data_IF_598825366871
#
_entry.id   IF_598825366871
#
_cell.length_a   1.000
_cell.length_b   1.000
_cell.length_c   1.000
_cell.angle_alpha   90.00
_cell.angle_beta   90.00
_cell.angle_gamma   90.00
#
_symmetry.space_group_name_H-M   'P 1'
#
loop_
_entity.id
_entity.type
_entity.pdbx_description
1 polymer ?
#
# COMPACT_ATOMS: atom_id res chain seq x y z
N UNK A 1 -19.76 15.80 -10.56
CA UNK A 1 -19.91 15.48 -9.42
C UNK A 1 -20.63 14.24 -8.75
N UNK A 2 -21.81 14.15 -9.61
CA UNK A 2 -22.38 12.75 -9.03
C UNK A 2 -21.74 11.16 -8.66
N UNK A 3 -20.94 11.08 -9.29
CA UNK A 3 -19.95 9.86 -9.13
C UNK A 3 -18.98 10.04 -8.35
N UNK A 4 -18.54 10.76 -7.49
CA UNK A 4 -18.05 11.34 -6.07
C UNK A 4 -18.82 11.14 -4.94
N UNK A 5 -20.20 11.79 -5.28
CA UNK A 5 -21.29 11.57 -3.94
C UNK A 5 -21.71 10.32 -4.29
N UNK A 6 -21.62 9.34 -4.70
CA UNK A 6 -22.02 7.96 -5.07
C UNK A 6 -20.64 7.34 -4.22
N UNK A 7 -19.56 7.02 -5.16
CA UNK A 7 -18.39 7.18 -3.89
C UNK A 7 -18.20 7.07 -3.02
N UNK A 8 -18.34 8.09 -2.16
CA UNK A 8 -18.76 8.78 -1.11
C UNK A 8 -19.53 8.61 -0.25
N UNK A 9 -21.07 7.74 -0.58
CA UNK A 9 -21.87 7.24 0.30
C UNK A 9 -21.78 5.92 0.34
N UNK A 10 -20.81 5.13 -0.55
CA UNK A 10 -20.14 3.76 -0.51
C UNK A 10 -19.12 3.96 0.65
N UNK A 11 -18.25 4.03 0.43
CA UNK A 11 -17.31 4.16 1.26
C UNK A 11 -16.82 4.58 2.62
N UNK A 12 -18.75 5.67 3.09
CA UNK A 12 -18.77 5.83 4.34
C UNK A 12 -19.67 4.69 5.34
N UNK A 13 -20.30 3.95 4.85
CA UNK A 13 -20.66 2.84 5.35
C UNK A 13 -19.91 2.26 6.21
N UNK A 14 -20.63 1.93 6.98
CA UNK A 14 -20.03 0.95 8.48
C UNK A 14 -19.79 0.00 8.61
N UNK A 15 -20.32 -0.83 7.35
CA UNK A 15 -19.48 -2.30 7.19
C UNK A 15 -18.86 -2.60 5.94
N UNK A 16 -18.67 -1.56 5.65
CA UNK A 16 -17.24 -1.45 4.47
C UNK A 16 -15.94 -1.13 5.10
N UNK A 17 -16.32 -0.01 6.09
CA UNK A 17 -15.16 0.45 6.84
C UNK A 17 -14.74 -0.82 8.22
N UNK A 18 -15.82 -1.47 7.82
CA UNK A 18 -15.11 -2.58 9.17
C UNK A 18 -14.76 -4.18 7.88
N UNK A 19 -15.06 -4.57 6.66
CA UNK A 19 -14.79 -5.16 6.49
C UNK A 19 -13.52 -4.41 5.30
N UNK A 20 -13.08 -3.15 5.46
CA UNK A 20 -11.75 -2.61 4.86
C UNK A 20 -10.89 -3.44 6.08
N UNK A 21 -11.08 -2.43 7.29
CA UNK A 21 -10.42 -2.70 8.24
C UNK A 21 -9.82 -4.19 8.76
N UNK A 22 -10.68 -5.41 8.99
CA UNK A 22 -10.51 -6.83 8.85
C UNK A 22 -9.51 -7.01 7.89
N UNK A 23 -10.08 -6.65 6.17
CA UNK A 23 -9.22 -7.19 5.29
C UNK A 23 -7.94 -6.18 5.26
N UNK A 24 -7.44 -5.33 5.54
CA UNK A 24 -6.06 -4.73 5.62
C UNK A 24 -5.35 -5.34 6.84
N UNK A 25 -6.32 -5.70 8.20
CA UNK A 25 -5.42 -6.54 9.03
C UNK A 25 -5.03 -7.82 8.90
N UNK A 26 -5.76 -8.54 8.02
CA UNK A 26 -5.82 -9.78 7.56
C UNK A 26 -4.54 -9.92 6.31
N UNK A 27 -4.36 -8.80 5.62
CA UNK A 27 -3.19 -8.82 4.71
C UNK A 27 -2.53 -8.52 5.23
N UNK A 28 -2.43 -7.69 6.21
CA UNK A 28 -0.80 -7.49 6.79
C UNK A 28 -0.19 -8.99 7.80
N UNK A 29 -1.14 -9.30 8.29
CA UNK A 29 -0.82 -10.43 8.97
C UNK A 29 -0.53 -11.93 8.12
N UNK A 30 -1.12 -12.00 6.94
CA UNK A 30 -0.73 -12.78 6.07
C UNK A 30 0.48 -12.17 5.56
N UNK A 31 1.11 -11.34 5.14
CA UNK A 31 2.19 -10.77 4.44
C UNK A 31 3.64 -11.07 5.36
N UNK A 32 3.14 -10.29 6.77
CA UNK A 32 4.57 -10.81 8.03
C UNK A 32 4.00 -12.56 7.71
N UNK A 33 3.52 -13.58 8.13
CA UNK A 33 3.44 -15.15 7.89
C UNK A 33 4.23 -15.35 6.67
N UNK A 34 4.24 -15.08 5.67
CA UNK A 34 4.77 -14.88 4.53
C UNK A 34 6.53 -14.79 4.39
N UNK A 35 6.71 -13.99 5.27
CA UNK A 35 8.20 -13.16 5.60
C UNK A 35 9.02 -13.75 6.65
N UNK A 36 8.02 -14.61 7.59
CA UNK A 36 8.53 -15.57 8.69
C UNK A 36 8.68 -16.93 8.48
N UNK A 37 7.57 -17.53 7.67
CA UNK A 37 7.98 -18.78 7.14
C UNK A 37 9.24 -18.63 6.34
N UNK A 38 9.20 -18.02 5.31
CA UNK A 38 10.26 -18.19 3.91
C UNK A 38 11.70 -17.15 4.35
N UNK A 39 11.93 -16.66 5.66
CA UNK A 39 12.89 -15.91 6.21
C UNK A 39 13.38 -14.56 4.90
N UNK A 40 12.26 -14.32 4.41
CA UNK A 40 12.25 -13.47 2.96
C UNK A 40 11.88 -12.29 3.37
N UNK A 41 13.02 -11.17 3.13
CA UNK A 41 13.10 -9.77 2.65
C UNK A 41 12.09 -9.54 1.69
N UNK A 42 11.37 -8.51 2.21
CA UNK A 42 10.27 -8.35 1.18
C UNK A 42 10.60 -6.47 0.67
N UNK A 43 10.76 -6.70 -0.65
CA UNK A 43 11.63 -5.59 -1.37
C UNK A 43 10.94 -4.13 -1.70
N UNK A 44 9.69 -4.18 -0.89
CA UNK A 44 9.02 -3.05 -0.33
C UNK A 44 9.75 -2.77 0.93
N UNK A 45 10.55 -3.04 1.45
CA UNK A 45 11.39 -2.96 2.36
C UNK A 45 12.85 -2.03 2.44
N UNK A 46 12.93 -2.21 0.91
CA UNK A 46 13.90 -1.51 0.35
C UNK A 46 14.20 -0.44 -0.51
N UNK A 47 14.18 0.50 -0.15
CA UNK A 47 13.67 1.72 -0.91
C UNK A 47 14.96 1.70 -1.63
N UNK A 48 16.15 2.19 -1.22
CA UNK A 48 17.23 2.40 -2.05
C UNK A 48 17.46 1.22 -3.15
N UNK A 49 17.53 1.53 -4.36
CA UNK A 49 18.24 0.94 -5.66
C UNK A 49 19.17 -0.05 -5.45
N UNK A 50 20.10 -0.05 -4.99
CA UNK A 50 21.70 -0.66 -4.66
C UNK A 50 20.90 -2.04 -3.50
N UNK A 51 20.21 -1.28 -2.60
CA UNK A 51 19.66 -2.38 -1.73
C UNK A 51 18.81 -3.45 -2.66
N UNK A 52 17.64 -3.08 -2.95
CA UNK A 52 17.11 -3.39 -3.85
C UNK A 52 17.56 -4.46 -4.54
N UNK A 53 18.17 -4.40 -5.38
CA UNK A 53 19.14 -4.75 -6.16
C UNK A 53 20.39 -6.37 -5.82
N UNK A 54 20.65 -5.63 -4.18
CA UNK A 54 21.57 -7.00 -3.76
C UNK A 54 20.28 -7.75 -3.60
N UNK A 55 19.70 -7.63 -2.86
CA UNK A 55 18.18 -8.28 -2.33
C UNK A 55 17.89 -9.36 -3.08
N UNK A 56 17.54 -8.67 -4.57
CA UNK A 56 17.31 -9.43 -5.53
C UNK A 56 17.81 -10.76 -6.39
N UNK A 57 19.50 -10.32 -5.98
CA UNK A 57 20.65 -11.34 -6.76
C UNK A 57 20.96 -12.14 -5.11
N UNK A 58 20.05 -12.11 -3.79
CA UNK A 58 20.36 -12.96 -2.84
C UNK A 58 19.18 -13.92 -2.84
N UNK A 59 18.28 -13.88 -4.00
CA UNK A 59 16.62 -14.54 -3.41
C UNK A 59 17.20 -15.99 -4.77
N UNK A 60 16.75 -16.72 -4.41
CA UNK A 60 16.94 -18.21 -4.62
C UNK A 60 15.80 -18.16 -5.17
N UNK A 61 15.67 -19.17 -6.89
CA UNK A 61 14.05 -19.05 -7.67
C UNK A 61 13.02 -18.97 -6.94
N UNK A 62 12.84 -19.92 -5.63
CA UNK A 62 11.91 -20.38 -4.69
C UNK A 62 11.41 -19.30 -4.41
N UNK A 63 12.50 -18.39 -3.67
CA UNK A 63 11.94 -16.72 -2.90
C UNK A 63 11.13 -15.81 -4.03
N UNK A 64 11.81 -16.05 -5.28
CA UNK A 64 11.23 -15.04 -6.39
C UNK A 64 9.92 -15.17 -6.46
N UNK A 65 9.31 -16.72 -6.88
CA UNK A 65 8.33 -17.37 -7.29
C UNK A 65 7.22 -16.95 -6.19
N UNK A 66 7.40 -16.97 -4.48
CA UNK A 66 6.98 -16.59 -3.34
C UNK A 66 6.49 -15.24 -3.58
N UNK A 67 7.90 -14.14 -3.66
CA UNK A 67 7.33 -12.95 -3.66
C UNK A 67 6.54 -12.69 -4.75
N UNK A 68 6.57 -13.06 -6.24
CA UNK A 68 5.98 -13.00 -7.32
C UNK A 68 4.32 -12.31 -7.11
N UNK A 69 4.14 -14.03 -5.99
CA UNK A 69 2.56 -14.47 -5.96
C UNK A 69 2.12 -13.32 -4.16
N UNK A 70 3.14 -13.03 -3.40
CA UNK A 70 2.62 -12.62 -2.98
C UNK A 70 2.35 -11.09 -2.81
N UNK A 71 3.09 -10.62 -4.26
CA UNK A 71 2.98 -9.31 -4.71
C UNK A 71 1.64 -9.08 -5.29
N UNK A 72 1.51 -9.98 -6.52
CA UNK A 72 0.56 -10.52 -6.83
C UNK A 72 -0.95 -10.58 -6.43
N UNK A 73 -0.82 -10.86 -5.51
CA UNK A 73 -2.33 -11.28 -4.02
C UNK A 73 -1.76 -9.58 -3.41
N UNK A 74 -1.21 -10.13 -2.11
CA UNK A 74 -1.37 -9.50 -0.77
C UNK A 74 -1.11 -8.45 -1.04
N UNK A 75 -0.28 -7.93 -1.76
CA UNK A 75 0.24 -6.18 -2.10
C UNK A 75 -0.89 -5.04 -2.76
N UNK A 76 -2.02 -6.39 -3.48
CA UNK A 76 -3.43 -5.35 -4.26
C UNK A 76 -4.24 -5.61 -3.16
N UNK A 77 -4.33 -6.39 -2.58
CA UNK A 77 -5.46 -6.42 -1.67
C UNK A 77 -5.26 -5.66 -0.73
N UNK A 78 -4.22 -5.54 0.27
CA UNK A 78 -3.70 -4.70 1.23
C UNK A 78 -3.83 -2.99 0.98
N UNK A 79 -3.38 -2.59 0.06
CA UNK A 79 -3.44 -1.34 -0.31
C UNK A 79 -5.02 -0.69 -0.71
N UNK A 80 -5.67 -1.42 -1.60
CA UNK A 80 -7.03 -1.77 -1.92
C UNK A 80 -7.52 -1.36 -0.30
N UNK A 81 -7.28 -2.31 0.56
CA UNK A 81 -8.26 -2.61 2.15
C UNK A 81 -7.75 -1.20 2.69
N UNK A 82 -6.51 -0.48 2.79
CA UNK A 82 -6.25 0.51 3.88
C UNK A 82 -6.80 1.86 3.05
N UNK A 83 -6.55 1.71 1.78
CA UNK A 83 -6.71 3.12 1.05
C UNK A 83 -8.23 3.52 1.13
N UNK A 84 -9.11 2.25 0.92
CA UNK A 84 -10.58 2.31 1.14
C UNK A 84 -10.93 2.62 2.51
N UNK A 85 -10.40 2.41 3.46
CA UNK A 85 -10.48 2.47 4.78
C UNK A 85 -10.39 4.25 5.03
N UNK A 86 -8.93 4.30 5.19
CA UNK A 86 -8.54 5.86 5.25
C UNK A 86 -9.14 6.69 4.26
N UNK A 87 -9.77 6.51 3.26
CA UNK A 87 -10.50 7.82 2.19
C UNK A 87 -12.12 7.58 3.13
N UNK A 88 -12.83 6.64 3.85
CA UNK A 88 -13.87 6.58 4.16
C UNK A 88 -14.03 7.27 5.19
N UNK A 89 -12.99 6.70 6.21
CA UNK A 89 -13.23 7.29 7.55
C UNK A 89 -12.97 9.03 7.71
N UNK A 90 -11.93 9.23 6.45
CA UNK A 90 -11.24 10.92 6.24
C UNK A 90 -12.94 11.42 5.68
N UNK A 91 -13.22 10.83 5.14
CA UNK A 91 -14.95 11.36 4.72
C UNK A 91 -15.96 11.47 5.34
N UNK A 92 -15.94 10.49 6.35
CA UNK A 92 -17.02 10.02 7.43
C UNK A 92 -17.12 10.98 8.69
N UNK A 93 -15.44 11.33 8.92
CA UNK A 93 -15.03 11.91 10.10
C UNK A 93 -14.93 13.40 9.56
N UNK A 94 -13.98 14.35 9.00
CA UNK A 94 -13.26 15.35 8.75
C UNK A 94 -14.64 16.26 8.14
N UNK A 95 -14.48 17.60 8.53
CA UNK A 95 -15.08 18.80 7.90
C UNK A 95 -14.73 19.28 6.10
N UNK A 96 -15.47 19.82 5.44
CA UNK A 96 -15.84 19.35 4.15
C UNK A 96 -14.52 19.90 3.44
N UNK A 97 -13.63 21.09 4.39
CA UNK A 97 -12.25 21.89 4.01
C UNK A 97 -10.93 20.86 3.89
N UNK A 98 -11.49 19.40 4.86
CA UNK A 98 -10.16 18.94 5.22
C UNK A 98 -10.45 17.42 4.63
N UNK A 99 -11.76 17.28 3.41
CA UNK A 99 -11.96 16.12 2.17
C UNK A 99 -11.21 15.77 1.44
N UNK A 100 -10.13 17.20 0.92
CA UNK A 100 -9.16 17.01 0.03
C UNK A 100 -8.13 15.67 0.20
N UNK A 101 -7.60 15.36 1.62
CA UNK A 101 -6.73 14.40 2.32
C UNK A 101 -6.67 13.46 2.13
N UNK A 102 -8.01 13.09 1.07
CA UNK A 102 -8.66 11.19 0.71
C UNK A 102 -7.76 11.57 -0.67
N UNK A 103 -6.93 12.44 -0.89
CA UNK A 103 -6.59 12.34 -2.55
C UNK A 103 -4.49 11.62 -1.73
N UNK A 104 -4.52 11.59 -0.65
CA UNK A 104 -3.18 11.22 0.30
C UNK A 104 -3.58 9.48 -0.26
N UNK A 105 -4.60 8.94 0.47
CA UNK A 105 -4.70 7.69 0.32
C UNK A 105 -5.08 7.29 -1.22
N UNK A 106 -5.83 7.85 -2.28
CA UNK A 106 -5.41 7.49 -3.20
C UNK A 106 -3.74 7.62 -4.36
N UNK A 107 -3.55 8.37 -3.85
CA UNK A 107 -1.87 8.45 -4.40
C UNK A 107 -1.18 7.66 -4.20
N UNK A 108 -1.13 7.02 -2.63
CA UNK A 108 -0.59 6.08 -1.91
C UNK A 108 -1.13 4.35 -2.55
N UNK A 109 -2.62 4.24 -2.81
CA UNK A 109 -2.65 3.12 -3.67
C UNK A 109 -2.50 3.10 -4.90
N UNK A 110 -2.59 3.93 -5.84
CA UNK A 110 -1.73 3.70 -7.04
C UNK A 110 -0.17 3.82 -7.15
N UNK A 111 0.69 4.36 -5.98
CA UNK A 111 2.17 4.20 -6.56
C UNK A 111 2.32 2.30 -5.54
N UNK A 112 1.62 2.06 -4.42
CA UNK A 112 1.75 0.88 -3.78
C UNK A 112 1.13 -0.10 -5.42
N UNK A 113 0.06 -0.36 -6.15
CA UNK A 113 0.26 -0.91 -7.35
C UNK A 113 0.98 -0.67 -8.04
N UNK A 114 1.35 0.54 -9.05
CA UNK A 114 2.64 1.01 -9.37
C UNK A 114 4.09 0.32 -9.19
N UNK A 115 4.04 0.24 -8.24
CA UNK A 115 5.38 -0.04 -7.35
C UNK A 115 5.50 -2.16 -7.31
N UNK A 116 4.14 -2.40 -7.19
CA UNK A 116 4.15 -4.45 -7.09
C UNK A 116 4.13 -4.30 -8.65
N UNK A 117 3.48 -3.82 -9.47
CA UNK A 117 4.01 -4.23 -10.75
C UNK A 117 5.52 -4.16 -11.04
N UNK A 118 6.12 -3.06 -10.92
CA UNK A 118 7.60 -2.55 -11.38
C UNK A 118 8.41 -3.89 -10.46
N UNK A 119 8.08 -4.71 -9.75
CA UNK A 119 8.62 -5.38 -8.62
C UNK A 119 8.48 -6.69 -9.46
N UNK A 120 7.06 -7.26 -10.08
CA UNK A 120 7.07 -8.28 -10.32
C UNK A 120 8.07 -8.21 -11.67
N UNK A 121 8.48 -7.60 -12.57
CA UNK A 121 9.06 -7.23 -13.58
C UNK A 121 10.34 -7.33 -13.34
N UNK A 122 11.21 -6.70 -12.29
CA UNK A 122 12.11 -7.18 -11.52
C UNK A 122 12.29 -8.77 -11.11
N UNK A 123 11.27 -9.09 -10.75
CA UNK A 123 11.32 -10.28 -9.85
C UNK A 123 12.15 -11.42 -10.99
N UNK A 124 11.22 -11.42 -11.77
CA UNK A 124 11.31 -12.13 -13.28
C UNK A 124 12.40 -11.98 -13.90
N UNK A 125 13.17 -10.86 -14.04
CA UNK A 125 14.43 -10.63 -14.81
C UNK A 125 15.42 -12.24 -14.51
N UNK A 126 16.41 -12.72 -15.58
CA UNK A 126 17.24 -13.21 -15.13
C UNK A 126 18.36 -12.43 -14.98
N UNK A 127 19.01 -12.44 -13.62
CA UNK A 127 20.14 -11.92 -13.27
C UNK A 127 21.13 -12.29 -13.35
N UNK A 128 21.09 -13.82 -14.42
CA UNK A 128 22.86 -14.12 -15.07
C UNK A 128 23.21 -13.82 -16.25
N UNK A 129 22.14 -12.96 -16.93
CA UNK A 129 22.05 -12.32 -17.87
C UNK A 129 21.91 -10.58 -18.27
N UNK A 130 21.57 -10.34 -17.17
CA UNK A 130 21.40 -8.98 -16.75
C UNK A 130 22.61 -8.21 -15.52
N UNK A 131 22.68 -7.17 -15.70
CA UNK A 131 23.85 -5.90 -15.09
C UNK A 131 22.54 -5.36 -14.36
N UNK A 132 22.84 -4.92 -12.93
CA UNK A 132 22.56 -3.50 -12.15
C UNK A 132 22.39 -2.28 -13.39
N UNK A 133 22.94 -1.85 -14.18
CA UNK A 133 22.48 -1.00 -15.42
C UNK A 133 21.58 -0.88 -16.51
N UNK A 134 21.43 -2.38 -16.68
CA UNK A 134 19.87 -2.96 -17.10
C UNK A 134 19.08 -2.87 -16.71
N UNK A 135 18.93 -2.99 -15.37
CA UNK A 135 17.97 -2.82 -14.38
C UNK A 135 17.71 -1.13 -13.33
N UNK A 136 18.94 -0.49 -13.98
CA UNK A 136 18.63 0.98 -12.92
C UNK A 136 17.39 1.59 -12.73
N UNK A 137 16.96 1.85 -14.19
CA UNK A 137 15.62 2.63 -14.66
C UNK A 137 14.48 2.37 -13.52
N UNK A 138 14.14 0.93 -13.43
CA UNK A 138 13.18 0.21 -13.23
C UNK A 138 13.24 0.21 -11.39
N UNK A 139 14.65 0.42 -11.03
CA UNK A 139 14.72 0.36 -9.48
C UNK A 139 14.90 1.80 -8.90
N UNK A 140 15.53 2.50 -9.77
CA UNK A 140 14.88 4.04 -9.61
C UNK A 140 13.39 4.38 -9.27
N UNK A 141 12.39 3.60 -10.14
CA UNK A 141 11.23 3.35 -10.02
C UNK A 141 10.27 3.27 -9.45
N UNK A 142 10.85 2.10 -8.89
CA UNK A 142 10.39 1.34 -7.63
C UNK A 142 10.91 2.27 -6.46
N UNK A 143 11.95 2.68 -6.11
CA UNK A 143 12.36 3.30 -4.75
C UNK A 143 11.48 5.01 -4.68
N UNK A 144 11.06 5.33 -5.92
CA UNK A 144 10.18 6.81 -6.36
C UNK A 144 9.01 6.29 -5.56
N UNK A 145 8.62 4.96 -6.13
CA UNK A 145 7.02 4.58 -6.08
C UNK A 145 7.24 4.30 -4.29
N UNK A 146 8.04 3.60 -3.85
CA UNK A 146 8.11 3.30 -2.56
C UNK A 146 8.11 4.50 -1.73
N UNK A 147 9.08 5.46 -1.68
CA UNK A 147 8.94 6.46 -0.93
C UNK A 147 7.36 6.87 -0.98
N UNK A 148 6.68 7.23 -2.15
CA UNK A 148 5.40 7.99 -2.30
C UNK A 148 4.54 7.37 -1.44
N UNK A 149 4.69 5.78 -1.73
CA UNK A 149 3.61 5.13 -0.95
C UNK A 149 3.68 5.01 0.78
N UNK A 150 4.73 5.13 1.06
CA UNK A 150 4.74 4.99 2.49
C UNK A 150 4.37 6.66 2.98
N UNK A 151 5.69 7.67 2.28
CA UNK A 151 4.90 8.93 2.43
C UNK A 151 3.41 9.43 2.94
N UNK A 152 2.87 8.92 1.90
CA UNK A 152 1.32 9.01 1.61
C UNK A 152 0.17 8.19 2.37
N UNK A 153 0.73 6.96 3.17
CA UNK A 153 0.10 6.07 3.97
C UNK A 153 0.32 6.83 5.03
N UNK A 154 1.40 7.52 5.57
CA UNK A 154 1.63 8.16 7.00
C UNK A 154 0.58 9.00 6.81
N UNK A 155 0.29 10.00 5.90
CA UNK A 155 -0.45 11.41 5.81
C UNK A 155 -1.64 10.83 5.76
N UNK A 156 -2.14 9.46 5.37
CA UNK A 156 -3.46 9.57 5.11
C UNK A 156 -4.08 8.74 6.23
N UNK A 157 -2.58 7.97 7.29
CA UNK A 157 -2.58 7.37 8.32
C UNK A 157 -3.46 8.24 9.73
N UNK A 158 -2.55 9.14 9.51
CA UNK A 158 -2.63 10.39 10.37
C UNK A 158 -4.00 10.93 9.91
N UNK A 159 -4.51 11.71 9.26
CA UNK A 159 -5.27 12.40 8.53
C UNK A 159 -7.25 11.63 9.21
N UNK A 160 -6.98 10.11 8.66
CA UNK A 160 -7.98 9.25 9.60
C UNK A 160 -7.82 8.94 10.97
N UNK A 161 -6.85 9.01 11.50
CA UNK A 161 -6.86 9.34 13.42
C UNK A 161 -7.53 10.16 13.71
N UNK A 162 -7.20 11.82 12.48
CA UNK A 162 -7.88 12.74 12.83
C UNK A 162 -9.34 12.80 12.89
N UNK A 163 -9.70 11.93 11.50
CA UNK A 163 -11.20 11.70 11.66
C UNK A 163 -11.99 10.64 12.25
N UNK A 164 -11.18 9.47 13.04
CA UNK A 164 -11.97 9.08 14.20
C UNK A 164 -12.43 9.62 15.69
N UNK A 165 -11.23 10.87 15.89
CA UNK A 165 -10.91 11.87 16.85
C UNK A 165 -12.02 12.36 17.03
N UNK A 166 -11.87 13.34 15.61
CA UNK A 166 -13.47 13.98 15.48
C UNK A 166 -14.53 13.27 15.42
N UNK A 167 -14.96 12.04 15.07
CA UNK A 167 -16.04 11.36 15.58
C UNK A 167 -16.52 11.30 17.58
N UNK A 168 -15.24 10.70 17.63
CA UNK A 168 -15.24 10.59 18.98
C UNK A 168 -15.88 11.65 20.07
N UNK A 169 -15.18 13.24 19.30
CA UNK A 169 -15.74 14.39 20.35
C UNK A 169 -17.00 14.77 19.76
N UNK A 170 -17.76 14.80 18.83
CA UNK A 170 -19.15 14.59 18.26
C UNK A 170 -20.06 14.04 18.94
N UNK A 171 -19.60 13.02 19.59
CA UNK A 171 -20.73 12.12 20.11
C UNK A 171 -20.66 12.27 21.62
N UNK A 172 -20.00 13.19 21.95
CA UNK A 172 -19.79 13.61 23.60
C UNK A 172 -20.30 14.97 24.11
N UNK A 173 -20.27 15.48 22.69
CA UNK A 173 -20.92 16.81 22.75
C UNK A 173 -22.23 17.08 22.57
N UNK A 174 -22.51 16.02 22.37
CA UNK A 174 -24.61 15.18 22.28
C UNK A 174 -24.48 14.60 22.79
#
# INVERSE_FOLDING_TARGET
>A
MERQMKLRSVLTRSSLLWLAGVLALLSYLAIACVMLHWDMVHLDSRILPGESWSTLNDYTPGLREVHIWSTASLDVVFPLAYSALFAGLIWRGLPERFQWLVWFASATLLADLGEGLVQIILLNQDLTAITYSDSEPLLWLKAALTSLKFSGFVASAIAAIAAVTNMMRRRRGT
#
